data_IF_226594773266
#
_entry.id   IF_226594773266
#
_cell.length_a   1.000
_cell.length_b   1.000
_cell.length_c   1.000
_cell.angle_alpha   90.00
_cell.angle_beta   90.00
_cell.angle_gamma   90.00
#
_symmetry.space_group_name_H-M   'P 1'
#
loop_
_entity.id
_entity.type
_entity.pdbx_description
1 polymer ?
#
# COMPACT_ATOMS: atom_id res chain seq x y z
N UNK A 1 -52.22 -43.65 11.58
CA UNK A 1 -51.24 -42.78 10.63
C UNK A 1 -50.20 -44.18 10.51
N UNK A 2 -49.96 -44.73 9.43
CA UNK A 2 -48.79 -45.87 8.98
C UNK A 2 -47.22 -45.11 9.49
N UNK A 3 -46.34 -45.93 9.93
CA UNK A 3 -45.31 -45.77 10.12
C UNK A 3 -44.48 -45.25 8.55
N UNK A 4 -45.17 -45.47 7.68
CA UNK A 4 -44.52 -45.06 5.96
C UNK A 4 -44.88 -43.82 5.86
N UNK A 5 -46.24 -43.13 5.88
CA UNK A 5 -46.66 -41.98 5.96
C UNK A 5 -45.51 -40.87 6.58
N UNK A 6 -45.37 -41.42 7.94
CA UNK A 6 -44.19 -40.67 9.04
C UNK A 6 -42.76 -40.82 7.96
N UNK A 7 -42.54 -41.46 7.22
CA UNK A 7 -40.86 -41.63 6.31
C UNK A 7 -41.01 -40.80 5.49
N UNK A 8 -42.46 -40.79 4.60
CA UNK A 8 -42.59 -40.41 3.16
C UNK A 8 -42.63 -38.59 3.77
N UNK A 9 -43.05 -38.16 4.71
CA UNK A 9 -43.23 -37.00 5.37
C UNK A 9 -41.29 -36.27 5.84
N UNK A 10 -41.05 -36.81 5.97
CA UNK A 10 -39.94 -36.69 6.91
C UNK A 10 -39.00 -36.07 5.69
N UNK A 11 -38.84 -37.43 4.72
CA UNK A 11 -38.27 -37.26 3.65
C UNK A 11 -38.55 -35.78 2.35
N UNK A 12 -39.68 -35.69 2.07
CA UNK A 12 -40.16 -34.56 1.65
C UNK A 12 -40.20 -33.32 2.88
N UNK A 13 -40.25 -33.02 3.37
CA UNK A 13 -39.26 -32.01 4.56
C UNK A 13 -38.16 -31.95 4.06
N UNK A 14 -37.41 -32.63 4.14
CA UNK A 14 -35.78 -32.56 4.04
C UNK A 14 -35.36 -32.05 2.66
N UNK A 15 -35.87 -33.18 1.24
CA UNK A 15 -35.95 -32.39 0.18
C UNK A 15 -35.83 -30.72 0.04
N UNK A 16 -37.42 -30.19 0.53
CA UNK A 16 -37.47 -29.00 0.21
C UNK A 16 -36.78 -27.66 1.23
N UNK A 17 -36.10 -28.52 2.36
CA UNK A 17 -35.30 -27.28 3.13
C UNK A 17 -33.87 -26.94 2.44
N UNK A 18 -33.11 -28.45 2.08
CA UNK A 18 -32.06 -28.60 1.35
C UNK A 18 -31.21 -27.44 0.68
N UNK A 19 -32.35 -27.04 -0.60
CA UNK A 19 -31.73 -26.07 -1.24
C UNK A 19 -31.95 -24.92 -0.85
N UNK A 20 -32.64 -24.27 -0.20
CA UNK A 20 -32.75 -22.64 0.83
C UNK A 20 -31.45 -23.18 1.22
N UNK A 21 -30.90 -23.69 2.26
CA UNK A 21 -29.53 -23.81 3.26
C UNK A 21 -28.70 -23.85 2.54
N UNK A 22 -28.70 -24.41 0.68
CA UNK A 22 -27.56 -24.08 0.47
C UNK A 22 -27.60 -23.18 -0.13
N UNK A 23 -28.38 -22.29 -0.74
CA UNK A 23 -28.40 -20.83 -1.26
C UNK A 23 -27.84 -20.27 0.01
N UNK A 24 -28.53 -19.94 0.95
CA UNK A 24 -28.15 -19.38 2.00
C UNK A 24 -26.45 -19.42 2.33
N UNK A 25 -25.89 -20.43 2.91
CA UNK A 25 -24.33 -20.75 2.86
C UNK A 25 -23.75 -20.10 1.68
N UNK A 26 -24.40 -20.26 0.32
CA UNK A 26 -23.27 -19.79 -0.96
C UNK A 26 -23.21 -18.39 -0.91
N UNK A 27 -24.10 -17.62 -0.29
CA UNK A 27 -24.37 -16.52 -0.22
C UNK A 27 -23.56 -15.80 0.85
N UNK A 28 -23.69 -16.65 1.94
CA UNK A 28 -22.92 -16.28 3.03
C UNK A 28 -21.46 -16.24 2.73
N UNK A 29 -20.96 -17.27 2.12
CA UNK A 29 -19.39 -16.93 1.69
C UNK A 29 -19.48 -15.82 0.75
N UNK A 30 -19.98 -15.56 -0.35
CA UNK A 30 -19.39 -14.46 -1.37
C UNK A 30 -20.04 -13.63 -0.36
N UNK A 31 -20.64 -13.11 0.33
CA UNK A 31 -20.73 -11.89 1.13
C UNK A 31 -19.30 -11.61 1.93
N UNK A 32 -18.75 -13.04 2.59
CA UNK A 32 -17.49 -12.78 3.29
C UNK A 32 -16.46 -12.53 2.38
N UNK A 33 -16.62 -12.93 1.06
CA UNK A 33 -15.24 -12.85 0.09
C UNK A 33 -15.35 -11.27 -0.14
N UNK A 34 -16.48 -10.67 -0.50
CA UNK A 34 -16.98 -9.47 -0.84
C UNK A 34 -16.54 -8.25 0.20
N UNK A 35 -16.32 -8.48 1.73
CA UNK A 35 -15.96 -8.18 3.09
C UNK A 35 -14.48 -8.05 2.59
N UNK A 36 -14.02 -9.03 2.43
CA UNK A 36 -12.69 -9.13 2.48
C UNK A 36 -11.82 -8.28 1.38
N UNK A 37 -12.37 -8.26 -0.03
CA UNK A 37 -11.98 -7.42 -0.69
C UNK A 37 -11.66 -5.98 -0.48
N UNK A 38 -13.00 -5.36 -0.09
CA UNK A 38 -13.14 -4.01 0.21
C UNK A 38 -12.54 -3.97 1.11
N UNK A 39 -12.02 -4.57 2.27
CA UNK A 39 -11.14 -4.20 3.50
C UNK A 39 -9.31 -4.37 2.34
N UNK A 40 -9.44 -5.32 1.66
CA UNK A 40 -8.11 -5.08 0.90
C UNK A 40 -7.91 -4.17 0.07
N UNK A 41 -9.38 -3.49 -0.59
CA UNK A 41 -8.93 -2.63 -1.14
C UNK A 41 -8.72 -1.12 -0.31
N UNK A 42 -9.12 -1.04 0.58
CA UNK A 42 -9.45 0.00 2.22
C UNK A 42 -7.45 -0.17 2.21
N UNK A 43 -6.96 -1.09 2.46
CA UNK A 43 -5.63 -1.36 3.05
C UNK A 43 -4.44 -0.60 1.79
N UNK A 44 -4.88 -1.09 0.26
CA UNK A 44 -3.97 -0.99 -0.92
C UNK A 44 -4.15 0.68 -0.61
N UNK A 45 -5.28 1.31 -0.67
CA UNK A 45 -5.35 2.86 -0.70
C UNK A 45 -5.09 4.02 0.35
N UNK A 46 -4.73 3.07 1.34
CA UNK A 46 -4.50 3.36 2.83
C UNK A 46 -2.85 3.46 2.45
N UNK A 47 -2.02 2.49 2.25
CA UNK A 47 -0.53 2.25 2.30
C UNK A 47 -0.17 3.31 1.29
N UNK A 48 -1.06 3.34 -0.25
CA UNK A 48 -0.82 4.20 -1.44
C UNK A 48 -1.62 5.68 -1.02
N UNK A 49 -1.35 6.37 -0.39
CA UNK A 49 -1.95 7.52 0.32
C UNK A 49 -1.19 8.19 1.32
N UNK A 50 -0.26 7.00 1.82
CA UNK A 50 0.47 7.30 3.11
C UNK A 50 2.43 7.24 1.96
N UNK A 51 2.13 6.24 0.99
CA UNK A 51 2.98 7.05 0.46
C UNK A 51 3.61 7.83 -0.17
N UNK A 52 1.88 8.35 -1.05
CA UNK A 52 2.00 9.48 -2.05
C UNK A 52 2.13 10.98 -1.66
N UNK A 53 1.56 10.89 0.24
CA UNK A 53 1.94 12.14 0.48
C UNK A 53 3.29 12.25 0.92
N UNK A 54 3.93 10.80 1.96
CA UNK A 54 5.26 11.20 1.76
C UNK A 54 6.36 11.48 1.00
N UNK A 55 5.80 11.28 -0.28
CA UNK A 55 6.57 12.03 -1.64
C UNK A 55 6.26 13.47 -1.89
N UNK A 56 5.10 13.83 -1.54
CA UNK A 56 4.79 14.94 -1.95
C UNK A 56 5.29 15.97 -0.99
N UNK A 57 5.64 15.44 0.61
CA UNK A 57 6.13 16.42 1.62
C UNK A 57 7.92 16.11 1.39
N UNK A 58 8.36 15.16 0.46
CA UNK A 58 9.84 15.15 0.39
C UNK A 58 10.40 15.85 -0.69
N UNK A 59 11.27 16.35 0.50
CA UNK A 59 12.14 18.27 -0.56
C UNK A 59 11.50 19.18 -0.14
N UNK A 60 10.42 19.44 0.48
CA UNK A 60 10.39 20.36 1.37
C UNK A 60 11.20 20.36 2.35
N UNK A 61 11.93 22.24 2.00
CA UNK A 61 12.67 22.67 3.04
C UNK A 61 11.99 23.86 3.82
N UNK A 62 12.67 24.80 4.56
CA UNK A 62 12.24 25.42 5.35
C UNK A 62 13.40 26.94 5.21
N UNK A 63 14.56 26.67 4.06
CA UNK A 63 15.14 27.29 3.87
C UNK A 63 15.61 27.57 2.24
N UNK A 64 15.31 28.23 1.18
CA UNK A 64 15.38 27.86 -0.20
C UNK A 64 16.43 27.87 -1.08
N UNK A 65 17.52 27.02 -0.36
CA UNK A 65 18.64 26.79 -0.92
C UNK A 65 18.66 25.48 -1.40
N UNK A 66 18.43 25.24 -2.70
CA UNK A 66 18.92 24.64 -3.87
C UNK A 66 18.35 22.45 -3.06
N UNK A 67 17.12 22.03 -4.04
CA UNK A 67 16.48 20.81 -4.17
C UNK A 67 18.03 20.23 -3.78
N UNK A 68 18.44 19.31 -3.01
CA UNK A 68 19.33 18.37 -3.09
C UNK A 68 19.12 16.53 -4.05
N UNK A 69 19.50 16.84 -4.86
CA UNK A 69 19.02 15.40 -5.47
C UNK A 69 18.89 13.97 -4.43
N UNK A 70 19.70 14.01 -3.17
CA UNK A 70 19.55 13.24 -2.08
C UNK A 70 18.52 13.17 -1.06
N UNK A 71 17.03 14.21 -1.41
CA UNK A 71 15.95 13.90 -0.38
C UNK A 71 15.11 13.19 -1.00
N UNK A 72 14.83 12.78 -2.79
CA UNK A 72 14.17 11.42 -2.58
C UNK A 72 15.27 10.48 -3.71
N UNK A 73 15.49 9.19 -2.67
CA UNK A 73 16.31 8.40 -3.54
C UNK A 73 15.17 7.19 -3.58
N UNK A 74 15.37 6.48 -4.84
CA UNK A 74 14.69 5.43 -5.55
C UNK A 74 15.80 4.17 -5.82
N UNK A 75 15.91 2.97 -5.32
CA UNK A 75 16.96 1.93 -4.82
C UNK A 75 15.82 1.18 -6.11
N UNK A 76 16.44 0.95 -7.66
CA UNK A 76 15.00 -0.16 -8.10
C UNK A 76 15.83 -1.86 -8.01
N UNK A 77 16.64 -2.43 -7.06
CA UNK A 77 16.83 -3.45 -6.58
C UNK A 77 16.60 -2.91 -4.96
N UNK A 78 15.29 -3.34 -4.53
CA UNK A 78 14.94 -3.45 -2.98
C UNK A 78 15.72 -4.66 -2.49
N UNK A 79 15.16 -4.86 -0.79
CA UNK A 79 15.42 -6.50 -0.21
C UNK A 79 14.55 -7.61 -1.04
N UNK A 80 13.35 -7.07 -1.39
CA UNK A 80 12.76 -8.03 -2.19
C UNK A 80 13.60 -7.98 -3.68
N UNK A 81 13.16 -8.66 -4.32
CA UNK A 81 13.97 -8.93 -5.47
C UNK A 81 12.72 -8.28 -6.58
N UNK A 82 13.34 -7.51 -7.61
CA UNK A 82 12.58 -7.31 -8.53
C UNK A 82 11.59 -6.04 -8.22
N UNK A 83 11.84 -5.21 -7.15
CA UNK A 83 10.66 -4.46 -6.18
C UNK A 83 11.84 -3.04 -5.87
N UNK A 84 11.75 -2.11 -6.22
CA UNK A 84 12.05 -0.84 -5.70
C UNK A 84 11.97 -0.40 -4.45
N UNK A 85 12.63 0.50 -3.98
CA UNK A 85 12.23 1.18 -2.37
C UNK A 85 13.06 2.82 -2.53
N UNK A 86 12.30 3.69 -1.85
CA UNK A 86 12.70 4.78 -1.73
C UNK A 86 12.65 5.41 -0.42
N UNK A 87 13.89 6.02 -0.51
CA UNK A 87 14.06 6.75 0.71
C UNK A 87 13.66 8.43 0.50
N UNK A 88 12.94 8.82 1.59
CA UNK A 88 12.82 10.40 1.32
C UNK A 88 13.12 10.92 2.68
N UNK A 89 13.63 12.07 2.00
CA UNK A 89 14.15 13.19 3.75
C UNK A 89 13.34 14.36 2.95
N UNK A 90 13.35 14.57 4.39
CA UNK A 90 12.59 16.22 4.45
C UNK A 90 13.07 16.84 5.30
N UNK A 91 13.05 18.52 5.48
CA UNK A 91 13.63 19.40 6.95
C UNK A 91 11.62 19.19 7.97
N UNK A 92 12.01 19.28 8.68
CA UNK A 92 11.02 19.61 9.72
C UNK A 92 10.09 20.57 9.54
N UNK A 93 8.73 20.43 8.98
CA UNK A 93 7.65 21.44 9.02
C UNK A 93 7.56 21.98 10.16
N UNK A 94 6.98 23.33 10.07
CA UNK A 94 6.70 24.64 10.22
C UNK A 94 5.21 24.31 10.92
N UNK A 95 4.44 23.18 10.04
CA UNK A 95 2.60 22.96 10.81
C UNK A 95 3.22 21.39 11.24
N UNK A 96 1.94 21.19 12.03
CA UNK A 96 1.91 19.42 12.33
C UNK A 96 1.96 18.68 11.28
N UNK A 97 3.09 17.97 10.99
CA UNK A 97 2.86 16.61 10.30
C UNK A 97 3.11 15.31 10.87
N UNK A 98 2.88 14.54 10.34
CA UNK A 98 3.17 13.12 10.82
C UNK A 98 3.83 12.11 9.77
N UNK A 99 4.12 10.72 10.09
CA UNK A 99 5.00 10.03 10.12
C UNK A 99 4.20 9.12 9.25
N UNK A 100 4.72 7.95 8.37
CA UNK A 100 4.21 6.88 8.29
C UNK A 100 3.28 6.14 8.98
N UNK A 101 3.52 5.96 10.17
CA UNK A 101 3.39 5.37 11.30
C UNK A 101 2.29 5.87 12.14
N UNK A 102 2.23 7.35 11.76
CA UNK A 102 1.09 8.39 12.24
C UNK A 102 1.10 8.80 13.68
N UNK A 103 3.02 9.46 13.61
CA UNK A 103 3.49 9.55 15.04
C UNK A 103 3.89 10.81 14.43
N UNK A 104 3.50 12.41 15.51
CA UNK A 104 3.66 13.61 14.89
C UNK A 104 5.43 13.68 14.60
N UNK A 105 6.26 14.46 13.70
CA UNK A 105 7.27 14.57 13.42
C UNK A 105 7.35 15.64 14.41
N UNK A 106 8.94 15.50 15.15
CA UNK A 106 9.28 16.64 16.31
C UNK A 106 10.89 16.78 16.33
N UNK A 107 11.30 17.95 16.91
CA UNK A 107 12.99 17.86 16.59
C UNK A 107 13.54 16.08 17.10
N UNK A 108 12.87 15.83 18.22
CA UNK A 108 13.63 14.29 18.45
C UNK A 108 13.70 13.66 17.60
N UNK A 109 12.58 13.27 16.42
CA UNK A 109 12.14 12.69 15.07
C UNK A 109 12.82 13.24 14.28
N UNK A 110 14.32 13.66 14.59
CA UNK A 110 15.32 14.10 12.98
C UNK A 110 16.59 13.58 13.30
N UNK A 111 17.37 13.21 12.63
CA UNK A 111 18.50 13.75 12.31
C UNK A 111 18.91 14.33 11.03
N UNK A 112 19.65 15.47 11.93
CA UNK A 112 20.54 16.42 11.77
C UNK A 112 19.34 17.26 11.34
N UNK A 113 18.32 17.54 11.34
CA UNK A 113 17.10 18.23 11.38
C UNK A 113 16.39 17.94 10.40
N UNK A 114 16.65 16.55 9.80
CA UNK A 114 15.79 15.87 8.55
C UNK A 114 15.02 15.11 9.39
N UNK A 115 13.97 14.78 8.65
CA UNK A 115 13.27 13.43 8.88
C UNK A 115 13.08 12.68 8.03
N UNK A 116 13.17 11.38 8.38
CA UNK A 116 13.69 10.12 7.09
C UNK A 116 12.26 9.37 7.52
N UNK A 117 11.72 8.98 6.06
CA UNK A 117 11.07 8.24 5.72
C UNK A 117 11.65 7.35 4.42
N UNK A 118 11.45 5.86 5.18
CA UNK A 118 11.84 4.80 4.12
C UNK A 118 10.45 3.78 3.69
N UNK A 119 10.22 3.20 2.35
CA UNK A 119 9.55 2.22 2.01
C UNK A 119 10.48 1.37 0.97
N UNK A 120 9.92 0.22 1.49
CA UNK A 120 10.70 -0.91 1.06
C UNK A 120 9.85 -2.19 1.28
N UNK A 121 9.73 -3.19 0.13
CA UNK A 121 9.30 -4.57 0.69
C UNK A 121 10.22 -5.45 1.58
N UNK A 122 9.71 -6.12 2.14
CA UNK A 122 10.36 -7.06 2.98
C UNK A 122 9.63 -8.35 2.45
N UNK A 123 10.30 -9.24 2.74
CA UNK A 123 9.96 -11.16 2.61
C UNK A 123 8.80 -11.33 3.91
N UNK A 124 7.93 -11.40 3.23
CA UNK A 124 6.36 -12.21 4.55
C UNK A 124 7.49 -13.55 4.95
N UNK A 125 7.51 -13.80 6.21
CA UNK A 125 8.12 -14.63 7.19
C UNK A 125 7.15 -15.83 7.13
N UNK A 126 5.85 -15.76 6.53
CA UNK A 126 4.71 -16.90 6.85
C UNK A 126 4.49 -16.93 5.46
N UNK A 127 4.81 -16.78 3.87
CA UNK A 127 4.82 -16.84 2.48
C UNK A 127 6.14 -16.30 1.88
N UNK A 128 6.75 -17.35 1.69
CA UNK A 128 8.21 -16.97 0.82
C UNK A 128 7.76 -16.21 -0.67
N UNK A 129 6.75 -16.48 -1.23
CA UNK A 129 6.41 -16.11 -2.88
C UNK A 129 5.77 -14.56 -2.35
N UNK A 130 5.19 -14.11 -1.10
CA UNK A 130 4.62 -12.57 -1.09
C UNK A 130 5.85 -11.99 0.03
N UNK A 131 5.90 -10.81 0.02
CA UNK A 131 6.54 -9.74 0.46
C UNK A 131 5.25 -8.52 1.51
N UNK A 132 5.75 -7.94 2.24
CA UNK A 132 5.35 -6.79 3.31
C UNK A 132 5.53 -5.59 2.76
N UNK A 133 4.64 -4.72 2.23
CA UNK A 133 5.34 -3.15 2.06
C UNK A 133 5.34 -2.80 3.82
N UNK A 134 7.11 -2.41 3.78
CA UNK A 134 7.42 -1.81 5.37
C UNK A 134 7.78 -0.34 5.26
N UNK A 135 6.93 0.41 5.71
CA UNK A 135 7.12 2.07 6.14
C UNK A 135 8.31 1.83 7.26
N UNK A 136 9.28 2.69 7.15
CA UNK A 136 10.56 2.80 8.27
C UNK A 136 10.77 4.54 8.41
N UNK A 137 10.55 4.84 9.68
CA UNK A 137 10.62 6.16 9.68
C UNK A 137 11.58 6.66 11.73
N UNK A 138 12.12 7.31 11.74
CA UNK A 138 12.82 7.80 12.92
C UNK A 138 12.08 7.44 14.36
N UNK A 139 12.03 7.25 15.33
CA UNK A 139 11.76 7.01 16.76
C UNK A 139 12.18 8.59 17.69
N UNK A 140 11.89 8.71 19.14
CA UNK A 140 11.91 9.96 19.79
C UNK A 140 13.63 9.89 20.07
N UNK A 141 14.03 9.13 19.65
CA UNK A 141 15.91 8.88 19.90
C UNK A 141 16.24 8.78 18.71
N UNK A 142 15.99 8.99 17.64
CA UNK A 142 16.71 8.80 16.50
C UNK A 142 17.18 7.74 16.15
N UNK A 143 16.16 6.29 16.53
CA UNK A 143 16.54 5.18 16.23
C UNK A 143 15.60 4.79 15.05
N UNK A 144 16.03 3.57 13.83
CA UNK A 144 15.04 3.28 12.98
C UNK A 144 13.97 2.35 13.44
N UNK A 145 12.99 3.00 13.30
CA UNK A 145 11.52 2.32 13.82
C UNK A 145 10.87 1.24 12.73
N UNK A 146 10.05 0.49 12.16
CA UNK A 146 9.56 0.00 11.25
C UNK A 146 7.95 -0.38 11.35
N UNK A 147 7.14 -0.25 10.55
CA UNK A 147 5.65 -0.90 10.91
C UNK A 147 5.79 -1.40 9.56
N UNK A 148 4.59 -2.82 9.28
CA UNK A 148 4.06 -3.36 7.96
C UNK A 148 3.18 -2.87 8.11
N UNK A 149 2.84 -1.84 6.73
CA UNK A 149 1.75 -1.20 6.10
C UNK A 149 0.86 -1.96 5.22
N UNK A 150 1.30 -3.24 4.96
CA UNK A 150 0.70 -3.94 3.88
C UNK A 150 1.14 -5.25 3.61
N UNK A 151 0.35 -6.46 3.68
CA UNK A 151 0.78 -7.80 3.21
C UNK A 151 0.52 -8.33 1.94
N UNK A 152 0.74 -9.48 1.29
CA UNK A 152 0.67 -10.67 0.64
C UNK A 152 1.05 -9.45 -0.82
N UNK A 153 2.21 -8.71 -0.81
CA UNK A 153 2.47 -7.80 -1.67
C UNK A 153 3.31 -8.45 -2.72
N UNK A 154 3.52 -8.68 -3.95
CA UNK A 154 3.61 -9.13 -5.09
C UNK A 154 5.39 -7.93 -5.64
N UNK A 155 4.82 -6.68 -5.78
CA UNK A 155 6.28 -5.75 -6.41
C UNK A 155 5.66 -4.29 -6.04
N UNK A 156 6.64 -3.97 -5.78
CA UNK A 156 6.59 -2.27 -6.03
C UNK A 156 7.48 -1.81 -6.72
N UNK A 157 7.06 -0.73 -7.50
CA UNK A 157 7.98 -0.26 -8.72
C UNK A 157 7.89 1.40 -8.87
N UNK A 158 8.92 2.00 -9.09
CA UNK A 158 8.67 3.36 -8.56
C UNK A 158 9.43 4.02 -9.39
N UNK A 159 9.50 4.58 -10.32
CA UNK A 159 9.49 5.52 -11.41
C UNK A 159 9.87 6.75 -11.82
N UNK A 160 11.30 7.61 -11.65
CA UNK A 160 10.49 8.76 -12.17
C UNK A 160 9.76 9.03 -13.77
N UNK A 161 8.96 9.89 -13.75
CA UNK A 161 8.65 10.12 -15.18
C UNK A 161 8.90 11.46 -15.91
N UNK A 162 9.53 12.04 -16.79
CA UNK A 162 9.87 13.11 -17.04
C UNK A 162 8.40 13.90 -17.97
N UNK A 163 7.90 14.36 -17.11
CA UNK A 163 6.85 14.84 -17.89
C UNK A 163 7.04 15.60 -19.63
N UNK A 164 8.37 15.94 -19.81
CA UNK A 164 9.03 16.46 -21.62
C UNK A 164 9.16 15.54 -22.48
N UNK A 165 8.78 13.86 -21.75
CA UNK A 165 8.90 12.83 -22.63
C UNK A 165 7.77 12.73 -22.92
N UNK A 166 6.51 13.30 -22.63
CA UNK A 166 5.10 13.12 -22.90
C UNK A 166 4.55 13.72 -23.72
N UNK A 167 4.79 15.22 -23.94
CA UNK A 167 4.64 16.58 -24.56
C UNK A 167 5.70 17.30 -24.39
N UNK A 168 6.12 17.40 -26.23
CA UNK A 168 7.32 18.40 -26.08
C UNK A 168 7.23 20.17 -25.80
N UNK A 169 5.85 20.23 -25.87
CA UNK A 169 5.38 21.50 -26.53
C UNK A 169 5.09 22.34 -24.99
N UNK A 170 5.46 22.40 -23.73
CA UNK A 170 5.20 23.45 -22.62
C UNK A 170 6.18 22.80 -21.79
N UNK A 171 6.79 24.01 -21.28
CA UNK A 171 7.26 24.31 -19.93
C UNK A 171 8.79 24.60 -19.89
N UNK A 172 8.93 25.61 -19.93
CA UNK A 172 10.67 26.30 -19.42
C UNK A 172 10.40 26.59 -18.06
N UNK A 173 10.72 25.84 -17.23
CA UNK A 173 10.64 26.01 -15.79
C UNK A 173 11.76 25.30 -15.27
N UNK A 174 13.63 25.77 -14.60
CA UNK A 174 14.55 24.90 -14.35
C UNK A 174 14.07 24.68 -12.71
N UNK A 175 13.65 23.54 -12.91
CA UNK A 175 13.31 22.77 -11.32
C UNK A 175 13.36 21.32 -11.92
N UNK A 176 13.52 19.92 -11.15
CA UNK A 176 12.88 18.51 -11.45
C UNK A 176 12.03 18.61 -11.10
N UNK A 177 11.15 19.01 -12.25
CA UNK A 177 9.31 18.91 -12.40
C UNK A 177 9.60 17.84 -12.73
N UNK A 178 9.86 16.51 -12.34
CA UNK A 178 8.93 15.44 -12.59
C UNK A 178 7.89 14.90 -11.44
N UNK A 179 6.90 13.31 -12.71
CA UNK A 179 6.63 12.63 -12.06
C UNK A 179 7.16 11.49 -11.41
N UNK A 180 5.72 10.86 -9.99
CA UNK A 180 7.19 9.83 -9.57
C UNK A 180 5.47 8.83 -10.46
N UNK A 181 5.73 7.76 -10.59
CA UNK A 181 4.93 6.97 -10.89
C UNK A 181 5.22 5.51 -9.83
N UNK A 182 4.47 5.70 -8.95
CA UNK A 182 3.83 4.31 -7.80
C UNK A 182 2.95 3.18 -8.53
N UNK A 183 3.67 1.81 -9.19
CA UNK A 183 2.87 1.12 -8.92
C UNK A 183 3.19 -0.34 -8.06
N UNK A 184 2.22 -0.70 -7.29
CA UNK A 184 1.56 -1.60 -6.07
C UNK A 184 1.14 -2.72 -6.51
N UNK A 185 1.65 -4.09 -6.73
CA UNK A 185 1.10 -5.14 -7.12
C UNK A 185 0.18 -6.33 -5.98
N UNK A 186 -0.55 -6.08 -5.62
CA UNK A 186 -0.78 -7.19 -4.46
C UNK A 186 -1.70 -8.37 -4.54
N UNK A 187 -1.69 -9.90 -4.25
CA UNK A 187 -1.83 -10.54 -4.22
C UNK A 187 -3.09 -11.01 -3.54
N UNK A 188 -4.14 -11.60 -4.24
CA UNK A 188 -5.24 -11.94 -3.51
C UNK A 188 -5.09 -13.29 -3.50
N UNK A 189 -5.72 -13.95 -1.96
CA UNK A 189 -5.71 -15.15 -2.44
C UNK A 189 -6.88 -15.48 -1.73
N UNK A 190 -8.19 -15.98 -2.65
CA UNK A 190 -9.35 -16.42 -2.37
C UNK A 190 -9.48 -17.86 -2.19
N UNK A 191 -10.11 -17.78 -0.84
CA UNK A 191 -9.94 -19.64 0.05
C UNK A 191 -11.05 -20.48 -0.74
N UNK A 192 -11.86 -19.58 -1.14
CA UNK A 192 -13.12 -20.35 -2.26
C UNK A 192 -12.37 -20.74 -3.97
N UNK A 193 -11.97 -20.10 -4.65
CA UNK A 193 -11.31 -20.40 -5.65
C UNK A 193 -10.74 -20.73 -6.18
N UNK A 194 -9.67 -21.07 -5.28
CA UNK A 194 -8.11 -20.88 -5.32
C UNK A 194 -7.26 -19.98 -6.41
N UNK A 195 -7.98 -19.31 -6.79
CA UNK A 195 -7.87 -18.12 -7.64
C UNK A 195 -6.80 -17.16 -7.04
N UNK A 196 -5.47 -17.14 -7.66
CA UNK A 196 -4.71 -16.19 -7.53
C UNK A 196 -4.73 -14.67 -8.26
N UNK A 197 -5.59 -13.59 -8.02
CA UNK A 197 -5.81 -12.71 -8.69
C UNK A 197 -4.84 -11.47 -8.23
N UNK A 198 -4.25 -11.07 -8.96
CA UNK A 198 -3.19 -9.73 -8.71
C UNK A 198 -4.40 -8.22 -9.48
N UNK A 199 -4.02 -7.46 -7.92
CA UNK A 199 -4.81 -6.22 -7.87
C UNK A 199 -3.58 -5.23 -8.55
N UNK A 200 -3.71 -4.79 -9.09
CA UNK A 200 -2.31 -3.50 -9.45
C UNK A 200 -3.02 -2.26 -9.55
N UNK A 201 -2.31 -1.26 -8.13
CA UNK A 201 -2.97 0.22 -8.28
C UNK A 201 -1.58 1.10 -8.69
N UNK A 202 -1.90 2.00 -9.07
CA UNK A 202 -1.10 2.68 -9.92
C UNK A 202 -1.30 4.23 -9.39
N UNK A 203 -0.47 4.95 -8.93
CA UNK A 203 -0.37 6.27 -8.84
C UNK A 203 0.27 7.40 -9.53
N UNK A 204 0.06 8.42 -9.44
CA UNK A 204 1.14 9.37 -10.18
C UNK A 204 1.09 10.39 -9.29
N UNK A 205 2.54 10.54 -8.41
CA UNK A 205 2.75 11.90 -7.69
C UNK A 205 3.73 12.72 -7.53
N UNK A 206 3.07 14.07 -7.45
CA UNK A 206 4.14 15.22 -8.14
C UNK A 206 4.92 15.40 -6.76
N UNK A 207 6.26 15.47 -6.69
CA UNK A 207 7.39 16.14 -4.87
C UNK A 207 6.51 17.66 -5.03
N UNK A 208 6.14 18.17 -4.22
CA UNK A 208 6.07 19.54 -4.11
C UNK A 208 6.85 20.22 -4.12
N UNK A 209 7.64 20.77 -4.99
CA UNK A 209 8.49 22.04 -5.20
C UNK A 209 8.01 23.73 -4.44
N UNK A 210 8.61 23.34 -3.60
CA UNK A 210 8.08 25.00 -2.59
C UNK A 210 9.35 25.43 -2.71
#
# INVERSE_FOLDING_TARGET
>A
MTLLSCITALTLGAVMIYPPLKLLNDVMLKHLEIEQDILLAQNINRAMELLARAIREAGYRVSQNSINEHDIQIKQDGLFKGSAAIALMQDLPKHLAYDCMGNVLSKERTRQQKTYQHFYLERSRNDLQSASLICQSLDRKGQLHQAELLNQVQYLRIHWVNPQAINATILTSKGPTGLIRVSLGVRRTSKTTKVNKLIEQVRWVAPRHI
#
